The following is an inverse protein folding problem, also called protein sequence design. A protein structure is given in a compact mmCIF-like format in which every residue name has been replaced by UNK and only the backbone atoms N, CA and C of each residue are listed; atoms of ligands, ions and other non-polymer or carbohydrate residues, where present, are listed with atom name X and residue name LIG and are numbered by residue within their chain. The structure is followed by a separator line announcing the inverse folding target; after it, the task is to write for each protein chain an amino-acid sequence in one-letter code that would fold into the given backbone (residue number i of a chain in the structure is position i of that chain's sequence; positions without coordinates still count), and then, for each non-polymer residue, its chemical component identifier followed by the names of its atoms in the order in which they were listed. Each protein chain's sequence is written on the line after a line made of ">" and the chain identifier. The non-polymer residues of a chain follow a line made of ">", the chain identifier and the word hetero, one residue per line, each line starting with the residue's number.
data_IF_323388358757
#
_entry.id   IF_323388358757
#
_cell.length_a   1.000
_cell.length_b   1.000
_cell.length_c   1.000
_cell.angle_alpha   90.00
_cell.angle_beta   90.00
_cell.angle_gamma   90.00
#
_symmetry.space_group_name_H-M   'P 1'
#
loop_
_entity.id
_entity.type
_entity.pdbx_description
1 polymer ?
#
# COMPACT_ATOMS: atom_id res chain seq x y z
N UNK A 1 33.23 -15.30 -30.47
CA UNK A 1 31.77 -14.92 -31.00
C UNK A 1 30.72 -14.28 -29.92
N UNK A 2 30.29 -13.54 -30.01
CA UNK A 2 29.62 -12.18 -29.11
C UNK A 2 28.27 -12.81 -28.55
N UNK A 3 28.03 -12.36 -27.68
CA UNK A 3 26.50 -11.76 -26.91
C UNK A 3 26.82 -10.89 -25.99
N UNK A 4 26.77 -9.28 -26.12
CA UNK A 4 26.88 -8.03 -25.29
C UNK A 4 25.20 -8.50 -24.61
N UNK A 5 24.87 -8.72 -24.09
CA UNK A 5 23.19 -8.41 -23.77
C UNK A 5 23.60 -6.74 -23.23
N UNK A 6 23.17 -5.92 -24.28
CA UNK A 6 22.67 -5.00 -23.82
C UNK A 6 21.46 -4.84 -23.20
N UNK A 7 21.19 -4.73 -22.16
CA UNK A 7 19.95 -4.73 -21.15
C UNK A 7 19.72 -3.21 -21.51
N UNK A 8 18.99 -2.52 -22.01
CA UNK A 8 18.52 -1.22 -22.12
C UNK A 8 17.53 -0.78 -21.13
N UNK A 9 18.75 -0.24 -19.95
CA UNK A 9 18.61 0.18 -18.56
C UNK A 9 16.78 1.67 -19.05
N UNK A 10 15.21 1.04 -19.05
CA UNK A 10 14.81 1.69 -18.72
C UNK A 10 14.82 2.59 -17.75
N UNK A 11 15.06 4.02 -18.20
CA UNK A 11 15.13 4.76 -17.41
C UNK A 11 13.97 4.69 -16.11
N UNK A 12 13.63 4.57 -14.91
CA UNK A 12 12.68 4.68 -14.33
C UNK A 12 12.40 6.06 -13.97
N UNK A 13 11.00 6.64 -14.57
CA UNK A 13 10.94 8.21 -13.96
C UNK A 13 11.10 8.12 -11.86
N UNK A 14 11.68 9.29 -11.74
CA UNK A 14 11.96 9.27 -10.24
C UNK A 14 10.58 9.81 -9.43
N UNK A 15 10.40 8.52 -9.05
CA UNK A 15 9.07 8.81 -8.03
C UNK A 15 9.32 9.73 -7.04
N UNK A 16 8.87 10.77 -6.94
CA UNK A 16 8.77 11.98 -6.26
C UNK A 16 7.02 12.34 -5.66
N UNK A 17 7.54 12.52 -4.21
CA UNK A 17 5.70 12.91 -3.43
C UNK A 17 6.07 14.09 -2.63
N UNK A 18 5.56 14.60 -3.28
CA UNK A 18 5.17 16.43 -2.85
C UNK A 18 6.88 17.08 -3.00
N UNK A 19 7.74 16.64 -3.93
CA UNK A 19 8.41 16.94 -4.51
C UNK A 19 9.98 16.24 -3.62
N UNK A 20 9.16 15.40 -2.57
CA UNK A 20 10.49 14.46 -2.10
C UNK A 20 10.54 12.98 -2.53
N UNK A 21 11.95 12.44 -2.45
CA UNK A 21 12.17 11.28 -2.83
C UNK A 21 11.66 10.13 -1.51
N UNK A 22 11.72 8.52 -1.98
CA UNK A 22 11.42 7.83 -1.07
C UNK A 22 12.25 7.95 0.39
N UNK A 23 13.85 8.08 0.01
CA UNK A 23 14.56 7.77 1.46
C UNK A 23 14.51 9.27 1.91
N UNK A 24 14.53 10.53 1.78
CA UNK A 24 13.79 11.65 2.74
C UNK A 24 13.07 11.14 3.41
N UNK A 25 11.64 10.82 2.92
CA UNK A 25 10.27 10.45 3.22
C UNK A 25 10.54 9.76 4.47
N UNK A 26 11.51 8.46 4.31
CA UNK A 26 11.55 7.47 5.21
C UNK A 26 12.18 8.01 6.65
N UNK A 27 13.16 9.16 6.46
CA UNK A 27 14.34 10.02 7.05
C UNK A 27 13.34 10.37 8.11
N UNK A 28 12.06 10.90 7.81
CA UNK A 28 11.29 12.07 8.46
C UNK A 28 10.66 11.12 9.26
N UNK A 29 10.20 12.01 10.66
CA UNK A 29 8.97 11.38 11.63
C UNK A 29 7.41 11.62 11.14
N UNK A 30 7.19 10.72 11.32
CA UNK A 30 5.61 10.80 11.13
C UNK A 30 4.89 11.91 11.45
N UNK A 31 5.37 12.77 12.36
CA UNK A 31 4.78 14.15 12.12
C UNK A 31 4.93 15.27 11.76
N UNK A 32 6.10 15.24 10.88
CA UNK A 32 6.60 15.88 9.82
C UNK A 32 6.32 15.63 8.59
N UNK A 33 6.15 14.18 8.58
CA UNK A 33 5.57 13.92 7.54
C UNK A 33 3.75 14.17 7.16
N UNK A 34 3.74 14.27 8.32
CA UNK A 34 1.73 14.38 8.15
C UNK A 34 1.54 15.91 7.75
N UNK A 35 2.76 17.30 7.83
CA UNK A 35 2.60 18.30 7.37
C UNK A 35 2.56 18.38 5.59
N UNK A 36 3.01 17.06 4.84
CA UNK A 36 2.85 17.16 3.94
C UNK A 36 1.88 16.53 3.24
N UNK A 37 0.87 16.20 3.94
CA UNK A 37 -0.71 15.48 3.63
C UNK A 37 -1.63 16.66 3.44
N UNK A 38 -2.61 16.27 2.93
CA UNK A 38 -4.30 16.58 2.78
C UNK A 38 -4.69 16.39 4.07
N UNK A 39 -5.51 17.43 4.46
CA UNK A 39 -5.99 18.30 5.85
C UNK A 39 -6.82 17.68 6.66
N UNK A 40 -7.16 16.01 6.19
CA UNK A 40 -8.15 15.35 6.55
C UNK A 40 -7.08 14.14 6.79
N UNK A 41 -6.08 13.88 5.78
CA UNK A 41 -5.12 12.68 6.47
C UNK A 41 -4.27 13.22 7.45
N UNK A 42 -3.78 14.30 7.90
CA UNK A 42 -2.92 15.50 8.75
C UNK A 42 -3.89 15.18 9.40
N UNK A 43 -4.92 15.63 10.01
CA UNK A 43 -5.86 15.88 11.12
C UNK A 43 -6.15 13.65 11.70
N UNK A 44 -6.04 13.08 11.08
CA UNK A 44 -6.34 11.75 11.50
C UNK A 44 -4.18 11.23 11.94
N UNK A 45 -3.28 11.88 11.48
CA UNK A 45 -2.17 11.26 11.70
C UNK A 45 -1.71 11.84 12.74
N UNK A 46 -1.77 13.34 13.05
CA UNK A 46 -2.02 13.71 14.65
C UNK A 46 -2.78 13.58 15.09
N UNK A 47 -3.91 13.09 15.40
CA UNK A 47 -4.89 12.69 16.25
C UNK A 47 -4.33 11.20 16.82
N UNK A 48 -3.91 10.28 15.76
CA UNK A 48 -3.67 8.83 15.93
C UNK A 48 -2.27 8.68 15.76
N UNK A 49 -1.66 9.70 15.71
CA UNK A 49 -0.16 9.48 15.82
C UNK A 49 0.79 8.16 16.71
N UNK A 50 0.27 7.99 17.79
CA UNK A 50 0.95 6.85 18.74
C UNK A 50 0.54 5.68 18.00
N UNK A 51 -1.10 5.70 17.25
CA UNK A 51 -1.49 4.04 16.65
C UNK A 51 -0.59 4.20 15.43
N UNK A 52 -0.45 4.97 14.24
CA UNK A 52 0.85 4.50 13.51
C UNK A 52 2.17 4.40 13.44
N UNK A 53 2.69 4.80 14.91
CA UNK A 53 4.14 4.58 15.51
C UNK A 53 4.22 3.09 15.96
N UNK A 54 3.14 2.73 16.53
CA UNK A 54 3.11 1.48 17.06
C UNK A 54 2.30 0.46 16.08
N UNK A 55 2.05 0.92 14.70
CA UNK A 55 1.67 -0.58 13.47
C UNK A 55 2.98 -0.16 13.19
N UNK A 56 3.87 0.92 13.01
CA UNK A 56 4.80 0.47 12.19
C UNK A 56 5.94 -0.21 12.55
N UNK A 57 6.02 -0.10 14.26
CA UNK A 57 6.85 -0.85 14.97
C UNK A 57 6.09 -2.52 15.13
N UNK A 58 5.10 -2.65 15.24
CA UNK A 58 4.66 -3.82 14.63
C UNK A 58 4.65 -4.86 13.39
N UNK A 59 4.95 -3.76 12.45
CA UNK A 59 5.51 -4.26 11.50
C UNK A 59 6.53 -4.40 11.39
N UNK A 60 7.35 -3.31 11.77
CA UNK A 60 8.77 -4.05 11.79
C UNK A 60 9.47 -4.98 12.31
N UNK A 61 8.70 -5.36 13.53
CA UNK A 61 8.76 -6.28 14.35
C UNK A 61 8.13 -7.68 13.35
N UNK A 62 7.27 -7.69 12.86
CA UNK A 62 6.97 -9.10 12.15
C UNK A 62 8.19 -9.55 10.86
N UNK A 63 8.21 -8.08 10.55
CA UNK A 63 9.35 -8.44 8.93
C UNK A 63 10.50 -8.86 9.35
N UNK A 64 11.26 -8.45 10.59
CA UNK A 64 12.12 -9.36 11.29
C UNK A 64 12.17 -10.63 11.67
N UNK A 65 11.07 -11.36 12.33
CA UNK A 65 10.95 -12.56 12.06
C UNK A 65 10.49 -12.96 10.51
N UNK A 66 10.89 -12.36 10.06
CA UNK A 66 10.43 -12.98 8.14
C UNK A 66 9.43 -13.64 8.03
N UNK A 67 8.54 -12.75 8.96
CA UNK A 67 7.31 -12.83 7.86
C UNK A 67 6.82 -12.12 6.72
N UNK A 68 6.61 -12.88 5.65
CA UNK A 68 6.26 -12.35 4.30
C UNK A 68 5.08 -11.46 3.87
N UNK A 69 3.88 -11.31 5.22
CA UNK A 69 3.13 -10.71 5.10
C UNK A 69 2.34 -10.09 6.64
N UNK A 70 2.03 -8.39 6.66
CA UNK A 70 1.44 -8.96 7.81
C UNK A 70 0.15 -8.80 8.19
N UNK A 71 -1.07 -9.29 9.00
CA UNK A 71 -2.81 -9.25 8.87
C UNK A 71 -2.76 -7.70 9.82
N UNK A 72 -3.36 -7.31 9.34
CA UNK A 72 -4.20 -5.89 9.95
C UNK A 72 -5.80 -5.58 9.84
N UNK A 73 -6.22 -5.31 10.92
CA UNK A 73 -7.82 -4.44 11.02
C UNK A 73 -8.14 -3.24 10.70
N UNK A 74 -6.96 -2.91 11.01
CA UNK A 74 -6.59 -0.99 10.87
C UNK A 74 -6.94 -0.35 9.92
N UNK A 75 -7.78 -0.42 9.46
CA UNK A 75 -8.58 0.15 7.70
C UNK A 75 -8.39 1.67 8.06
N UNK A 76 -8.47 2.25 8.92
CA UNK A 76 -8.51 4.07 9.31
C UNK A 76 -6.94 4.44 9.15
N UNK A 77 -6.15 3.89 9.36
CA UNK A 77 -5.05 4.18 9.49
C UNK A 77 -4.05 4.31 7.89
N UNK A 78 -3.12 5.77 7.64
CA UNK A 78 -2.51 6.25 6.64
C UNK A 78 -0.92 5.31 6.26
N UNK A 79 -1.54 4.93 5.25
CA UNK A 79 0.30 4.42 4.55
C UNK A 79 1.46 5.47 5.00
N UNK A 80 2.23 4.96 5.76
CA UNK A 80 3.39 5.83 5.80
C UNK A 80 4.35 5.33 4.60
N UNK A 81 5.36 6.60 4.55
CA UNK A 81 6.25 6.05 4.20
C UNK A 81 7.74 4.77 4.14
N UNK A 82 7.11 4.24 5.29
CA UNK A 82 8.21 3.01 5.53
C UNK A 82 7.52 2.09 5.77
N UNK A 83 6.20 2.11 5.58
CA UNK A 83 5.21 0.89 4.65
C UNK A 83 5.67 0.82 3.27
N UNK A 84 6.61 1.22 2.71
CA UNK A 84 6.45 1.21 1.19
C UNK A 84 7.19 -0.27 0.80
N UNK A 85 6.79 -1.02 0.12
CA UNK A 85 7.51 -2.27 -0.57
C UNK A 85 7.05 -3.85 0.37
N UNK A 86 6.19 -3.36 1.78
CA UNK A 86 5.68 -4.39 2.11
C UNK A 86 4.44 -4.67 1.70
N UNK A 87 3.99 -6.38 1.64
CA UNK A 87 2.80 -6.84 1.86
C UNK A 87 1.73 -6.77 3.25
N UNK A 88 0.76 -6.31 2.89
CA UNK A 88 -0.16 -5.80 4.26
C UNK A 88 -1.69 -6.76 3.57
N UNK A 89 -2.37 -7.75 4.43
CA UNK A 89 -3.52 -8.13 4.51
C UNK A 89 -3.91 -7.75 5.12
N UNK A 90 -4.97 -6.61 4.38
CA UNK A 90 -6.04 -5.72 5.49
C UNK A 90 -7.37 -6.87 5.29
N UNK A 91 -7.89 -6.40 6.48
CA UNK A 91 -9.34 -7.18 6.45
C UNK A 91 -10.47 -6.36 5.81
N UNK A 92 -11.30 -6.78 5.40
CA UNK A 92 -12.49 -6.14 4.27
C UNK A 92 -14.08 -6.70 5.40
N UNK A 93 -13.68 -6.99 6.46
CA UNK A 93 -15.12 -7.34 7.08
C UNK A 93 -15.34 -9.20 6.91
N UNK A 94 -14.94 -9.63 5.80
CA UNK A 94 -14.93 -11.49 6.18
C UNK A 94 -13.49 -11.78 5.64
N UNK A 95 -12.62 -11.29 4.99
CA UNK A 95 -11.39 -11.87 4.50
C UNK A 95 -10.53 -10.63 4.53
N UNK A 96 -9.65 -11.54 4.78
CA UNK A 96 -8.10 -10.47 4.53
C UNK A 96 -7.79 -10.31 3.17
N UNK A 97 -8.13 -9.06 2.29
CA UNK A 97 -6.91 -8.76 0.98
C UNK A 97 -5.68 -9.18 1.20
N UNK A 98 -4.81 -9.51 0.18
CA UNK A 98 -3.57 -9.22 0.33
C UNK A 98 -3.16 -8.35 -0.71
N UNK A 99 -2.65 -6.67 -0.09
CA UNK A 99 -2.26 -5.79 -1.02
C UNK A 99 -0.39 -5.32 -0.46
N UNK A 100 -0.19 -5.21 -1.71
CA UNK A 100 1.39 -4.95 -1.97
C UNK A 100 1.63 -3.42 -2.34
N UNK A 101 2.26 -2.81 -0.98
CA UNK A 101 1.91 -1.25 -0.71
C UNK A 101 3.27 -1.00 -1.83
N UNK A 102 2.50 -0.14 -2.69
CA UNK A 102 3.74 1.22 -3.46
C UNK A 102 3.71 2.60 -3.33
N UNK A 103 4.42 3.14 -3.83
CA UNK A 103 5.06 4.34 -3.55
C UNK A 103 3.88 5.49 -3.76
N UNK A 104 2.89 5.22 -4.82
CA UNK A 104 1.86 6.45 -5.22
C UNK A 104 1.01 6.34 -4.36
N UNK A 105 0.53 5.08 -3.41
CA UNK A 105 -0.62 4.72 -2.15
C UNK A 105 -0.11 5.53 -1.11
N UNK A 106 1.22 6.46 -0.79
CA UNK A 106 1.89 7.12 0.08
C UNK A 106 0.45 8.03 0.60
N UNK A 107 0.06 8.26 2.06
CA UNK A 107 -0.86 9.43 2.30
C UNK A 107 -2.36 8.84 1.93
N UNK A 108 -2.56 7.42 1.09
CA UNK A 108 -4.04 7.01 1.37
C UNK A 108 -4.42 6.24 2.72
N UNK A 109 -5.38 5.83 3.08
CA UNK A 109 -5.87 5.12 3.81
C UNK A 109 -5.86 3.65 3.45
N UNK A 110 -5.63 2.66 4.51
CA UNK A 110 -5.36 1.24 4.34
C UNK A 110 -6.62 0.59 3.60
N UNK A 111 -7.76 1.15 4.32
CA UNK A 111 -9.29 0.22 3.99
C UNK A 111 -9.30 1.16 2.67
N UNK A 112 -8.67 1.84 1.83
CA UNK A 112 -9.22 2.24 0.48
C UNK A 112 -9.17 1.20 -0.57
N UNK A 113 -7.68 0.37 -0.10
CA UNK A 113 -7.51 -0.41 -0.83
C UNK A 113 -8.02 -1.60 -0.97
N UNK A 114 -8.94 -2.13 -0.33
CA UNK A 114 -9.96 -3.72 0.23
C UNK A 114 -11.31 -2.88 0.77
N UNK A 115 -11.71 -3.42 -0.98
CA UNK A 115 -13.50 -3.12 -1.05
C UNK A 115 -14.05 -3.71 0.45
N UNK A 116 -15.17 -3.33 1.06
CA UNK A 116 -15.94 -3.98 2.02
C UNK A 116 -17.04 -5.00 1.60
N UNK A 117 -17.78 -4.08 0.14
CA UNK A 117 -18.89 -5.03 -0.88
C UNK A 117 -18.72 -5.32 -2.17
N UNK A 118 -18.82 -6.84 -2.37
CA UNK A 118 -18.35 -6.53 -3.81
C UNK A 118 -19.33 -5.45 -4.93
N UNK A 119 -18.87 -5.54 -5.74
CA UNK A 119 -19.33 -5.38 -7.23
C UNK A 119 -20.55 -5.76 -7.76
N UNK A 120 -21.48 -5.13 -7.55
CA UNK A 120 -22.91 -5.52 -8.19
C UNK A 120 -22.66 -5.37 -9.74
N UNK A 121 -23.37 -6.15 -9.92
CA UNK A 121 -23.95 -6.45 -11.50
C UNK A 121 -25.29 -6.45 -12.03
N UNK A 122 -25.84 -4.89 -12.40
CA UNK A 122 -26.97 -5.00 -12.88
C UNK A 122 -27.17 -5.55 -14.14
N UNK A 123 -28.10 -6.55 -13.58
CA UNK A 123 -28.30 -7.48 -14.92
C UNK A 123 -29.53 -6.62 -16.07
N UNK A 124 -28.93 -6.05 -17.30
CA UNK A 124 -30.09 -5.93 -18.16
C UNK A 124 -29.42 -6.31 -19.50
N UNK A 125 -28.74 -7.54 -19.69
CA UNK A 125 -28.22 -8.12 -21.38
C UNK A 125 -27.18 -7.78 -21.12
N UNK A 126 -26.31 -8.49 -20.26
CA UNK A 126 -24.95 -8.88 -20.59
C UNK A 126 -24.45 -10.54 -20.30
N UNK A 127 -24.54 -11.63 -21.12
CA UNK A 127 -24.22 -12.71 -21.23
C UNK A 127 -22.94 -12.65 -21.68
N UNK A 128 -21.99 -11.86 -20.38
CA UNK A 128 -20.38 -12.39 -20.89
C UNK A 128 -19.81 -12.88 -20.24
N UNK A 129 -19.64 -13.97 -20.58
CA UNK A 129 -18.31 -14.41 -21.22
C UNK A 129 -17.86 -15.23 -19.48
N UNK A 130 -18.06 -16.74 -19.09
CA UNK A 130 -17.24 -17.35 -18.02
C UNK A 130 -16.10 -17.57 -18.65
N UNK A 131 -14.88 -16.90 -18.59
CA UNK A 131 -13.66 -17.55 -18.76
C UNK A 131 -13.54 -18.92 -18.00
N UNK A 132 -13.48 -19.72 -18.88
CA UNK A 132 -13.43 -21.15 -17.90
C UNK A 132 -11.42 -20.62 -17.58
N UNK A 133 -11.13 -21.14 -16.65
CA UNK A 133 -10.26 -21.10 -16.15
C UNK A 133 -9.32 -22.77 -16.74
N UNK A 134 -8.35 -22.42 -18.00
CA UNK A 134 -7.59 -23.21 -18.49
C UNK A 134 -6.54 -23.87 -17.62
N UNK A 135 -6.92 -25.32 -17.22
CA UNK A 135 -6.15 -26.34 -15.69
C UNK A 135 -4.55 -26.31 -16.76
N UNK A 136 -3.73 -26.09 -16.22
CA UNK A 136 -2.69 -26.29 -16.74
C UNK A 136 -1.42 -27.02 -15.47
#
# INVERSE_FOLDING_TARGET
>A
MTNENNEVEVRKKEQLFRGKSLEELKALDVREFAKLLSSNRKRNVLRNFQEHEKFLSLVNEKLSKGKKSVRTHKRELIILPGLVGIKLQIYNGRDFSPVDISFEMIGHKLGEFSPTRSKTKHSKDEKSKKTAKVKK
#
